data_IF_550297114695
#
_entry.id   IF_550297114695
#
_cell.length_a   1.000
_cell.length_b   1.000
_cell.length_c   1.000
_cell.angle_alpha   90.00
_cell.angle_beta   90.00
_cell.angle_gamma   90.00
#
_symmetry.space_group_name_H-M   'P 1'
#
loop_
_entity.id
_entity.type
_entity.pdbx_description
1 polymer ?
#
# COMPACT_ATOMS: atom_id res chain seq x y z
N UNK A 1 10.44 -3.00 17.06
CA UNK A 1 10.89 -1.67 16.86
C UNK A 1 9.67 -0.89 15.82
N UNK A 2 9.13 -0.04 17.10
CA UNK A 2 7.96 0.92 16.23
C UNK A 2 8.45 2.06 15.86
N UNK A 3 8.15 3.04 14.83
CA UNK A 3 8.89 3.99 14.40
C UNK A 3 7.77 4.98 14.92
N UNK A 4 8.40 6.66 15.17
CA UNK A 4 7.19 7.42 16.12
C UNK A 4 7.36 8.39 14.61
N UNK A 5 5.84 8.94 15.23
CA UNK A 5 5.25 10.17 13.89
C UNK A 5 6.68 10.87 13.72
N UNK A 6 6.39 11.33 12.88
CA UNK A 6 8.01 12.10 12.08
C UNK A 6 9.54 11.53 11.81
N UNK A 7 9.34 10.18 11.79
CA UNK A 7 10.54 9.50 11.68
C UNK A 7 10.74 9.09 10.11
N UNK A 8 11.79 9.16 9.30
CA UNK A 8 11.98 8.75 7.79
C UNK A 8 12.59 7.55 8.11
N UNK A 9 11.78 6.55 7.52
CA UNK A 9 12.85 5.16 7.47
C UNK A 9 12.16 4.54 5.85
N UNK A 10 13.93 4.28 5.60
CA UNK A 10 13.88 3.58 4.65
C UNK A 10 13.30 2.29 4.14
N UNK A 11 12.35 2.14 3.09
CA UNK A 11 11.38 1.05 2.97
C UNK A 11 11.69 0.60 1.23
N UNK A 12 11.40 -0.66 1.38
CA UNK A 12 11.32 -1.45 -0.30
C UNK A 12 10.24 -2.11 -0.31
N UNK A 13 10.03 -1.55 -1.91
CA UNK A 13 8.39 -2.10 -1.93
C UNK A 13 8.04 -3.48 -2.40
N UNK A 14 7.04 -3.97 -1.40
CA UNK A 14 6.65 -5.21 -1.69
C UNK A 14 5.72 -5.62 -3.29
N UNK A 15 4.65 -3.98 -3.28
CA UNK A 15 3.44 -4.12 -4.09
C UNK A 15 2.86 -3.28 -3.52
N UNK A 16 1.23 -3.36 -4.61
CA UNK A 16 0.36 -2.19 -4.70
C UNK A 16 -1.00 -3.02 -4.41
N UNK A 17 -1.22 -2.76 -3.35
CA UNK A 17 -3.26 -3.17 -3.71
C UNK A 17 -3.86 -1.71 -4.05
N UNK A 18 -4.56 -2.29 -5.23
CA UNK A 18 -5.47 -0.80 -5.94
C UNK A 18 -6.64 -1.27 -5.82
N UNK A 19 -7.17 -0.07 -5.14
CA UNK A 19 -8.53 -0.27 -4.64
C UNK A 19 -9.08 1.32 -5.20
N UNK A 20 -10.69 0.81 -5.25
CA UNK A 20 -11.32 1.75 -5.50
C UNK A 20 -12.10 2.90 -3.91
N UNK A 21 -12.03 3.90 -3.69
CA UNK A 21 -12.73 4.18 -2.06
C UNK A 21 -13.75 5.29 -2.83
N UNK A 22 -14.90 5.06 -2.42
CA UNK A 22 -15.98 5.56 -2.67
C UNK A 22 -16.47 6.57 -1.11
N UNK A 23 -16.75 8.00 -1.43
CA UNK A 23 -16.21 9.08 -0.35
C UNK A 23 -17.18 10.27 -0.80
N UNK A 24 -18.73 10.29 0.08
CA UNK A 24 -19.72 11.11 -0.32
C UNK A 24 -20.64 10.91 -1.73
N UNK A 25 -20.62 10.30 -2.27
CA UNK A 25 -21.05 9.48 -3.63
C UNK A 25 -19.99 9.72 -5.26
N UNK A 26 -18.77 9.58 -4.73
CA UNK A 26 -17.52 10.15 -5.71
C UNK A 26 -16.54 8.98 -5.07
N UNK A 27 -16.44 8.63 -6.57
CA UNK A 27 -15.69 7.41 -6.75
C UNK A 27 -13.95 7.30 -6.83
N UNK A 28 -12.75 7.27 -6.19
CA UNK A 28 -11.35 7.33 -6.82
C UNK A 28 -11.18 6.42 -6.31
N UNK A 29 -9.34 6.41 -6.97
CA UNK A 29 -8.26 5.42 -6.96
C UNK A 29 -7.67 5.60 -6.10
N UNK A 30 -7.81 5.03 -5.06
CA UNK A 30 -7.12 5.30 -3.50
C UNK A 30 -5.91 4.11 -3.54
N UNK A 31 -5.07 3.62 -4.39
CA UNK A 31 -4.42 2.50 -4.58
C UNK A 31 -3.14 2.81 -3.26
N UNK A 32 -2.82 1.74 -2.41
CA UNK A 32 -2.16 1.75 -1.14
C UNK A 32 -0.56 0.81 -1.80
N UNK A 33 0.32 1.21 -1.81
CA UNK A 33 1.37 0.67 -1.80
C UNK A 33 1.99 -0.24 -0.49
N UNK A 34 2.59 -1.17 -0.34
CA UNK A 34 2.94 -2.16 0.36
C UNK A 34 4.29 -2.19 0.25
N UNK A 35 5.05 -1.88 1.75
CA UNK A 35 6.46 -1.75 1.91
C UNK A 35 6.97 -2.39 3.14
N UNK A 36 8.33 -2.57 2.77
CA UNK A 36 9.03 -3.16 4.47
C UNK A 36 10.16 -2.40 4.88
N UNK A 37 10.47 -2.39 5.92
CA UNK A 37 11.32 -1.36 6.21
C UNK A 37 12.96 -2.34 5.86
N UNK A 38 13.80 -1.10 5.09
CA UNK A 38 14.89 -1.93 4.22
C UNK A 38 16.37 -2.42 5.60
N UNK A 39 15.97 -2.17 6.43
CA UNK A 39 17.34 -2.60 7.33
C UNK A 39 16.77 -3.77 8.06
N UNK A 40 15.52 -4.27 8.40
CA UNK A 40 15.32 -5.33 9.08
C UNK A 40 15.86 -6.47 8.52
N UNK A 41 16.89 -7.03 9.39
CA UNK A 41 17.72 -8.68 8.79
C UNK A 41 16.86 -9.53 8.28
N UNK A 42 15.52 -9.52 9.66
CA UNK A 42 14.61 -10.13 9.68
C UNK A 42 13.65 -10.69 8.10
N UNK A 43 13.29 -9.61 7.68
CA UNK A 43 12.60 -9.36 6.33
C UNK A 43 13.45 -9.45 5.02
N UNK A 44 14.58 -9.53 5.14
CA UNK A 44 15.15 -9.26 3.39
C UNK A 44 15.05 -10.68 2.66
N UNK A 45 14.17 -11.86 3.05
CA UNK A 45 13.67 -12.64 1.96
C UNK A 45 12.20 -12.39 1.14
N UNK A 46 11.95 -11.18 2.07
CA UNK A 46 10.45 -11.02 1.18
C UNK A 46 10.47 -9.98 0.28
N UNK A 47 10.43 -10.54 -1.24
CA UNK A 47 10.58 -9.96 -2.62
C UNK A 47 9.42 -9.01 -3.06
N UNK A 48 8.32 -9.90 -2.90
CA UNK A 48 7.30 -9.37 -3.32
C UNK A 48 5.94 -9.34 -2.72
N UNK A 49 4.61 -9.18 -3.37
CA UNK A 49 3.42 -9.08 -2.04
C UNK A 49 2.99 -10.94 -1.99
N UNK A 50 3.22 -11.30 -3.38
CA UNK A 50 2.96 -12.72 -3.70
C UNK A 50 3.77 -13.86 -2.38
N UNK A 51 5.11 -13.50 -2.16
CA UNK A 51 5.95 -14.20 -1.03
C UNK A 51 5.32 -14.28 0.27
N UNK A 52 4.61 -13.33 0.42
CA UNK A 52 3.69 -12.55 2.16
C UNK A 52 2.40 -14.02 2.00
N UNK A 53 2.00 -14.34 3.45
CA UNK A 53 1.29 -15.29 3.49
C UNK A 53 0.23 -14.76 3.05
N UNK A 54 -0.64 -15.54 2.00
CA UNK A 54 -2.08 -15.23 1.50
C UNK A 54 -3.14 -14.59 2.75
N UNK A 55 -3.24 -15.03 3.64
CA UNK A 55 -3.54 -15.20 5.12
C UNK A 55 -4.12 -13.24 5.51
N UNK A 56 -2.43 -13.21 6.05
CA UNK A 56 -2.09 -11.48 6.15
C UNK A 56 -2.22 -10.48 5.15
N UNK A 57 -2.01 -11.04 3.71
CA UNK A 57 -2.59 -10.12 2.44
C UNK A 57 -4.21 -9.83 2.95
N UNK A 58 -4.68 -10.64 3.15
CA UNK A 58 -6.80 -10.99 3.25
C UNK A 58 -6.76 -10.15 5.09
N UNK A 59 -5.96 -10.03 5.80
CA UNK A 59 -5.88 -9.25 6.55
C UNK A 59 -5.58 -7.50 6.74
N UNK A 60 -4.78 -7.16 5.69
CA UNK A 60 -4.30 -5.98 5.51
C UNK A 60 -5.46 -5.44 4.89
N UNK A 61 -6.09 -5.98 3.88
CA UNK A 61 -7.62 -5.73 3.01
C UNK A 61 -8.56 -5.53 4.20
N UNK A 62 -9.05 -6.22 4.40
CA UNK A 62 -9.72 -6.24 5.96
C UNK A 62 -9.45 -4.96 6.65
N UNK A 63 -8.49 -5.05 7.14
CA UNK A 63 -8.16 -3.90 7.65
C UNK A 63 -8.26 -2.06 6.62
N UNK A 64 -8.24 -2.16 5.81
CA UNK A 64 -8.79 -1.16 5.22
C UNK A 64 -10.12 -0.95 4.56
N UNK A 65 -10.92 -2.07 4.77
CA UNK A 65 -12.46 -2.04 4.47
C UNK A 65 -12.99 -1.39 5.48
N UNK A 66 -12.76 -2.62 6.86
CA UNK A 66 -13.64 -2.15 7.89
C UNK A 66 -12.99 -1.07 8.89
N UNK A 67 -12.07 -0.40 8.75
CA UNK A 67 -11.25 1.54 8.88
C UNK A 67 -12.08 2.07 8.18
N UNK A 68 -11.95 2.02 6.34
CA UNK A 68 -12.86 3.23 5.75
C UNK A 68 -14.46 2.85 6.44
N UNK A 69 -15.08 2.09 6.13
CA UNK A 69 -16.56 1.51 6.64
C UNK A 69 -16.98 2.47 8.21
N UNK A 70 -16.10 2.33 9.04
CA UNK A 70 -16.24 3.41 10.47
C UNK A 70 -16.22 4.40 10.10
N UNK A 71 -15.58 5.09 8.98
CA UNK A 71 -15.37 6.46 8.71
C UNK A 71 -16.77 7.33 8.00
N UNK A 72 -17.59 6.07 7.37
CA UNK A 72 -18.58 6.55 6.41
C UNK A 72 -18.43 5.99 5.14
N UNK A 73 -17.05 5.83 4.58
CA UNK A 73 -16.32 5.41 3.02
C UNK A 73 -16.20 4.15 3.08
N UNK A 74 -16.28 3.78 1.93
CA UNK A 74 -16.37 2.70 1.18
C UNK A 74 -14.60 2.09 0.89
N UNK A 75 -13.79 1.51 0.88
CA UNK A 75 -13.06 0.73 0.21
C UNK A 75 -13.23 -0.54 -0.27
N UNK A 76 -12.64 -0.66 -1.67
CA UNK A 76 -12.73 -1.59 -2.56
C UNK A 76 -11.49 -2.22 -2.96
N UNK A 77 -10.92 -3.50 -2.75
CA UNK A 77 -9.84 -3.99 -2.79
C UNK A 77 -10.01 -4.34 -4.80
N UNK A 78 -9.42 -3.85 -5.46
CA UNK A 78 -9.68 -4.28 -6.73
C UNK A 78 -8.74 -5.21 -7.35
N UNK A 79 -7.32 -5.19 -7.06
CA UNK A 79 -5.83 -6.04 -7.39
C UNK A 79 -4.75 -5.88 -6.95
N UNK A 80 -4.30 -6.73 -6.71
CA UNK A 80 -3.15 -6.93 -6.54
C UNK A 80 -1.89 -7.23 -7.34
N UNK A 81 -0.93 -6.17 -6.90
CA UNK A 81 0.36 -6.13 -8.12
C UNK A 81 1.71 -6.38 -7.08
N UNK A 82 2.30 -6.55 -8.05
CA UNK A 82 4.04 -6.72 -7.29
C UNK A 82 4.26 -5.78 -7.37
N UNK A 83 5.88 -5.77 -7.22
CA UNK A 83 6.71 -4.71 -6.82
C UNK A 83 7.04 -3.57 -8.15
N UNK A 84 6.78 -4.45 -9.16
CA UNK A 84 7.67 -3.77 -10.33
C UNK A 84 6.34 -2.53 -10.73
N UNK A 85 5.13 -2.97 -10.35
CA UNK A 85 3.99 -2.27 -11.01
C UNK A 85 4.05 -0.87 -9.65
N UNK A 86 4.42 -1.02 -8.31
CA UNK A 86 4.07 -0.39 -7.01
C UNK A 86 5.34 0.79 -7.84
N UNK A 87 6.24 0.24 -7.89
CA UNK A 87 8.17 1.58 -8.14
C UNK A 87 7.31 2.37 -9.43
N UNK A 88 6.75 1.68 -10.73
CA UNK A 88 5.92 2.75 -11.81
C UNK A 88 5.09 3.34 -11.38
N UNK A 89 4.11 3.06 -10.30
CA UNK A 89 3.05 3.88 -9.83
C UNK A 89 4.05 5.03 -9.15
N UNK A 90 4.96 4.39 -8.34
CA UNK A 90 5.79 5.99 -7.29
C UNK A 90 6.59 6.77 -8.31
N UNK A 91 6.94 6.39 -9.32
CA UNK A 91 7.82 6.95 -10.57
C UNK A 91 6.85 7.96 -11.22
N UNK A 92 5.48 7.18 -11.70
CA UNK A 92 4.86 8.14 -12.56
C UNK A 92 4.23 10.01 -11.39
N UNK A 93 4.38 9.43 -10.22
CA UNK A 93 3.67 10.36 -9.43
C UNK A 93 5.05 11.55 -8.82
N UNK A 94 6.16 10.85 -9.05
CA UNK A 94 6.89 11.85 -8.79
C UNK A 94 7.48 13.13 -10.06
N UNK A 95 7.15 12.47 -11.06
CA UNK A 95 7.51 12.87 -12.32
C UNK A 95 6.55 14.28 -12.83
N UNK A 96 5.10 13.68 -12.10
CA UNK A 96 3.68 14.86 -12.22
C UNK A 96 4.40 15.95 -10.81
N UNK A 97 5.13 15.57 -9.81
CA UNK A 97 5.53 16.82 -9.02
C UNK A 97 6.44 17.67 -9.45
N UNK A 98 7.70 16.97 -10.07
CA UNK A 98 8.82 17.74 -10.61
C UNK A 98 8.24 18.79 -11.68
N UNK A 99 7.50 18.56 -12.27
CA UNK A 99 6.74 19.97 -13.00
C UNK A 99 5.61 21.25 -12.05
N UNK A 100 6.14 21.27 -11.14
CA UNK A 100 5.74 22.23 -10.14
C UNK A 100 7.07 23.08 -9.30
#
# INVERSE_FOLDING_TARGET
MSAFTGCLVRARLLGVIEAAQTSDGKTERNDRLIAVAAESHTHSSLKSLGMLDSELIKEIEHFFVSYNQIRGKEFKPIARKGPHVATRLVQKHQKGKKKR
#
